data_IF_151635256665
#
_entry.id   IF_151635256665
#
_cell.length_a   1.000
_cell.length_b   1.000
_cell.length_c   1.000
_cell.angle_alpha   90.00
_cell.angle_beta   90.00
_cell.angle_gamma   90.00
#
_symmetry.space_group_name_H-M   'P 1'
#
loop_
_entity.id
_entity.type
_entity.pdbx_description
1 polymer ?
#
# COMPACT_ATOMS: atom_id res chain seq x y z
N UNK A 1 -20.83 6.28 -1.15
CA UNK A 1 -21.38 5.32 -0.89
C UNK A 1 -20.25 5.08 0.89
N UNK A 2 -21.01 4.56 1.63
CA UNK A 2 -19.98 4.74 3.00
C UNK A 2 -18.59 3.76 2.98
N UNK A 3 -17.61 5.08 3.56
CA UNK A 3 -16.10 5.27 4.08
C UNK A 3 -15.90 3.11 4.46
N UNK A 4 -16.69 2.76 5.37
CA UNK A 4 -16.82 1.59 5.97
C UNK A 4 -16.52 0.38 4.58
N UNK A 5 -17.91 0.93 4.34
CA UNK A 5 -17.84 -0.48 2.63
C UNK A 5 -17.29 -0.30 1.35
N UNK A 6 -16.40 0.96 1.67
CA UNK A 6 -15.21 1.08 0.54
C UNK A 6 -14.17 0.09 1.04
N UNK A 7 -13.92 -0.11 2.65
CA UNK A 7 -12.87 -0.67 2.81
C UNK A 7 -13.17 -1.70 2.51
N UNK A 8 -13.98 -2.24 3.25
CA UNK A 8 -14.51 -3.73 2.80
C UNK A 8 -14.71 -4.21 1.72
N UNK A 9 -14.71 -3.65 0.39
CA UNK A 9 -14.57 -3.82 -0.29
C UNK A 9 -13.13 -4.23 -1.02
N UNK A 10 -11.98 -3.48 -0.98
CA UNK A 10 -10.66 -3.37 -0.44
C UNK A 10 -10.42 -4.76 -0.12
N UNK A 11 -10.42 -4.83 1.00
CA UNK A 11 -10.43 -6.10 2.10
C UNK A 11 -10.67 -7.37 1.26
N UNK A 12 -11.68 -7.34 0.69
CA UNK A 12 -12.24 -8.34 -0.15
C UNK A 12 -11.36 -8.85 -1.28
N UNK A 13 -11.04 -7.81 -2.30
CA UNK A 13 -10.38 -7.62 -3.21
C UNK A 13 -8.62 -8.05 -2.97
N UNK A 14 -8.51 -7.77 -1.98
CA UNK A 14 -7.03 -7.61 -1.73
C UNK A 14 -7.01 -9.77 -1.11
N UNK A 15 -8.04 -10.43 -0.55
CA UNK A 15 -8.09 -11.75 -0.26
C UNK A 15 -8.61 -12.08 -1.35
N UNK A 16 -9.00 -11.99 -2.58
CA UNK A 16 -9.30 -12.45 -3.72
C UNK A 16 -7.58 -12.25 -4.72
N UNK A 17 -7.25 -10.95 -4.70
CA UNK A 17 -5.48 -10.81 -5.28
C UNK A 17 -4.93 -12.04 -4.77
N UNK A 18 -4.76 -12.12 -3.09
CA UNK A 18 -3.88 -13.11 -2.46
C UNK A 18 -4.03 -13.88 -3.52
N UNK A 19 -5.77 -15.05 -3.60
CA UNK A 19 -5.86 -16.27 -3.65
C UNK A 19 -5.59 -16.52 -5.47
N UNK A 20 -5.70 -15.63 -6.54
CA UNK A 20 -5.46 -15.60 -7.67
C UNK A 20 -4.31 -15.53 -7.78
N UNK A 21 -3.19 -14.99 -6.79
CA UNK A 21 -1.64 -14.84 -7.00
C UNK A 21 -1.18 -16.06 -6.46
N UNK A 22 -1.70 -16.92 -6.04
CA UNK A 22 -1.13 -18.11 -5.68
C UNK A 22 -1.58 -19.39 -7.26
N UNK A 23 -2.66 -18.97 -7.26
CA UNK A 23 -3.33 -19.98 -8.91
C UNK A 23 -2.36 -19.23 -9.68
N UNK A 24 -1.93 -18.62 -9.86
CA UNK A 24 -1.23 -17.96 -11.28
C UNK A 24 -0.37 -18.03 -10.85
N UNK A 25 1.02 -18.19 -10.23
CA UNK A 25 2.02 -18.17 -9.50
C UNK A 25 2.41 -18.98 -10.62
N UNK A 26 2.20 -20.57 -10.29
CA UNK A 26 2.37 -21.90 -11.66
C UNK A 26 2.33 -21.10 -12.72
N UNK A 27 1.93 -20.64 -13.41
CA UNK A 27 1.91 -20.18 -14.89
C UNK A 27 2.36 -18.74 -15.37
N UNK A 28 3.01 -17.93 -14.34
CA UNK A 28 3.08 -16.60 -14.63
C UNK A 28 4.12 -16.14 -14.22
N UNK A 29 4.43 -16.85 -12.94
CA UNK A 29 5.79 -17.02 -11.98
C UNK A 29 5.43 -15.09 -11.21
N UNK A 30 6.81 -14.49 -11.83
CA UNK A 30 7.20 -13.04 -11.42
C UNK A 30 5.69 -12.35 -11.13
N UNK A 31 5.04 -12.70 -12.22
CA UNK A 31 3.43 -11.86 -12.28
C UNK A 31 2.45 -12.61 -11.03
N UNK A 32 2.25 -14.14 -10.64
CA UNK A 32 2.04 -14.56 -9.74
C UNK A 32 2.47 -13.76 -7.91
N UNK A 33 3.53 -14.22 -7.90
CA UNK A 33 4.17 -13.75 -6.65
C UNK A 33 4.36 -12.07 -6.32
N UNK A 34 3.93 -11.37 -7.81
CA UNK A 34 4.02 -9.62 -6.94
C UNK A 34 2.65 -9.50 -7.14
N UNK A 35 1.16 -10.27 -8.05
CA UNK A 35 -0.14 -10.25 -7.08
C UNK A 35 -0.46 -10.60 -5.52
N UNK A 36 0.43 -11.66 -5.31
CA UNK A 36 0.10 -12.58 -4.27
C UNK A 36 0.78 -11.42 -3.12
N UNK A 37 2.00 -10.64 -3.58
CA UNK A 37 2.68 -10.17 -2.31
C UNK A 37 2.33 -8.84 -2.14
N UNK A 38 2.24 -7.93 -3.09
CA UNK A 38 1.20 -6.90 -3.44
C UNK A 38 -0.17 -6.79 -2.33
N UNK A 39 -1.01 -7.70 -3.00
CA UNK A 39 -2.46 -8.00 -2.39
C UNK A 39 -1.80 -8.25 -0.95
N UNK A 40 -1.29 -9.13 -0.54
CA UNK A 40 -1.39 -9.49 1.06
C UNK A 40 -0.58 -8.66 2.38
N UNK A 41 0.42 -7.64 1.41
CA UNK A 41 0.61 -6.28 2.33
C UNK A 41 -0.37 -4.96 2.22
N UNK A 42 -1.06 -5.36 0.45
CA UNK A 42 -2.37 -4.11 0.96
C UNK A 42 -2.93 -4.37 2.08
N UNK A 43 -3.62 -6.15 1.98
CA UNK A 43 -4.51 -6.77 2.54
C UNK A 43 -4.20 -5.91 4.64
N UNK A 44 -3.19 -6.45 4.88
CA UNK A 44 -2.42 -5.89 6.19
C UNK A 44 -2.78 -4.54 6.07
N UNK A 45 -2.35 -3.67 5.30
CA UNK A 45 -2.70 -2.12 5.17
C UNK A 45 -4.41 -1.67 5.37
N UNK A 46 -5.06 -2.26 4.89
CA UNK A 46 -6.51 -2.06 4.45
C UNK A 46 -6.88 -2.43 5.98
N UNK A 47 -6.64 -3.58 6.70
CA UNK A 47 -6.75 -3.71 8.21
C UNK A 47 -6.62 -2.70 9.33
N UNK A 48 -5.41 -1.78 9.20
CA UNK A 48 -5.56 -0.95 9.83
C UNK A 48 -6.28 0.11 9.18
N UNK A 49 -5.95 0.48 8.11
CA UNK A 49 -7.17 1.77 7.50
C UNK A 49 -8.52 1.54 7.68
N UNK A 50 -8.83 0.70 8.32
CA UNK A 50 -10.79 0.18 8.71
C UNK A 50 -10.61 0.92 9.61
N UNK A 51 -9.95 1.06 10.90
CA UNK A 51 -10.06 2.07 12.11
C UNK A 51 -9.43 3.22 11.89
N UNK A 52 -8.95 3.67 10.89
CA UNK A 52 -8.86 5.02 10.79
C UNK A 52 -10.00 5.67 9.86
N UNK A 53 -9.34 7.28 10.16
CA UNK A 53 -10.18 8.68 9.40
C UNK A 53 -10.36 8.64 7.78
N UNK A 54 -11.51 8.70 7.36
CA UNK A 54 -11.10 8.44 5.52
C UNK A 54 -10.53 9.18 5.11
N UNK A 55 -10.09 10.01 5.78
CA UNK A 55 -9.20 11.07 4.86
C UNK A 55 -7.58 10.56 4.97
N UNK A 56 -7.25 9.27 5.83
CA UNK A 56 -5.96 8.72 5.90
C UNK A 56 -6.10 8.02 4.82
N UNK A 57 -7.57 7.41 4.36
CA UNK A 57 -7.90 6.08 3.13
C UNK A 57 -7.38 6.91 2.26
N UNK A 58 -7.94 8.13 1.97
CA UNK A 58 -7.76 8.78 0.51
C UNK A 58 -6.47 9.47 0.27
N UNK A 59 -6.14 9.49 1.59
CA UNK A 59 -4.40 10.36 0.60
C UNK A 59 -3.41 8.79 1.01
N UNK A 60 -3.58 8.14 1.32
CA UNK A 60 -3.18 6.22 1.19
C UNK A 60 -3.53 5.99 -0.77
N UNK A 61 -4.93 6.04 -0.73
CA UNK A 61 -5.66 5.97 -2.31
C UNK A 61 -4.06 6.62 -3.25
N UNK A 62 -4.11 7.74 -2.98
CA UNK A 62 -3.50 8.78 -3.92
C UNK A 62 -1.83 8.14 -4.36
N UNK A 63 -1.20 7.44 -2.81
CA UNK A 63 -0.54 7.48 -2.93
C UNK A 63 -0.10 6.07 -3.53
N UNK A 64 -0.92 4.57 -3.55
CA UNK A 64 -0.95 3.65 -4.05
C UNK A 64 -1.07 3.75 -5.54
N UNK A 65 -1.86 4.73 -5.85
CA UNK A 65 -2.58 4.47 -7.34
C UNK A 65 -1.45 5.34 -8.20
N UNK A 66 -0.12 6.26 -7.56
CA UNK A 66 0.74 5.89 -8.52
C UNK A 66 1.87 5.02 -8.27
N UNK A 67 2.10 4.75 -7.23
CA UNK A 67 2.78 3.49 -6.53
C UNK A 67 3.14 2.62 -7.33
N UNK A 68 1.65 1.97 -6.99
CA UNK A 68 1.74 0.22 -8.18
C UNK A 68 1.59 0.58 -9.63
N UNK A 69 1.38 1.32 -10.57
CA UNK A 69 1.79 1.55 -11.82
C UNK A 69 3.31 1.45 -11.90
N UNK A 70 3.96 2.52 -11.31
CA UNK A 70 5.65 2.82 -11.17
C UNK A 70 5.98 0.95 -10.74
N UNK A 71 6.19 0.27 -9.41
CA UNK A 71 6.38 -0.59 -9.41
C UNK A 71 6.18 -1.86 -10.25
N UNK A 72 5.02 -2.46 -10.70
CA UNK A 72 4.64 -2.81 -12.43
C UNK A 72 6.06 -3.00 -13.10
N UNK A 73 5.68 -1.20 -13.61
CA UNK A 73 7.18 -1.01 -14.86
C UNK A 73 8.45 -1.55 -14.09
N UNK A 74 8.88 -1.25 -12.89
CA UNK A 74 10.24 -1.72 -12.46
C UNK A 74 10.17 -2.41 -12.58
N UNK A 75 9.19 -3.50 -11.99
CA UNK A 75 9.57 -5.11 -12.33
C UNK A 75 9.35 -5.55 -13.46
N UNK A 76 8.64 -5.29 -14.28
CA UNK A 76 8.92 -5.88 -15.55
C UNK A 76 10.08 -5.59 -16.39
N UNK A 77 11.14 -4.29 -15.91
CA UNK A 77 11.97 -4.37 -16.83
C UNK A 77 13.34 -5.08 -15.61
N UNK A 78 13.00 -5.64 -14.84
CA UNK A 78 14.01 -6.16 -13.77
C UNK A 78 14.73 -7.25 -14.30
N UNK A 79 15.56 -7.88 -14.57
CA UNK A 79 16.42 -8.63 -15.26
C UNK A 79 15.84 -10.04 -14.72
N UNK A 80 15.40 -11.42 -15.15
CA UNK A 80 15.05 -12.30 -14.82
C UNK A 80 16.31 -13.41 -14.37
N UNK A 81 17.04 -13.55 -14.39
CA UNK A 81 18.08 -13.99 -13.73
C UNK A 81 19.09 -13.07 -13.32
N UNK A 82 19.84 -13.84 -11.78
CA UNK A 82 20.61 -13.28 -11.89
C UNK A 82 22.63 -13.55 -12.29
N UNK A 83 22.96 -12.82 -13.24
CA UNK A 83 23.94 -13.09 -13.69
C UNK A 83 25.17 -13.42 -12.82
N UNK A 84 25.37 -14.59 -12.55
CA UNK A 84 26.72 -15.06 -11.04
C UNK A 84 27.69 -15.00 -12.14
N UNK A 85 28.93 -14.10 -12.33
CA UNK A 85 30.28 -14.40 -12.75
C UNK A 85 31.06 -15.87 -11.93
N UNK A 86 31.81 -16.25 -12.87
CA UNK A 86 33.07 -17.19 -12.15
C UNK A 86 33.73 -16.57 -11.24
N UNK A 87 32.95 -16.41 -9.66
CA UNK A 87 33.92 -16.35 -8.49
C UNK A 87 33.78 -14.85 -7.92
N UNK A 88 32.41 -14.30 -7.81
CA UNK A 88 32.23 -13.20 -7.72
C UNK A 88 30.90 -12.64 -6.85
N UNK A 89 30.30 -12.02 -6.14
CA UNK A 89 29.41 -11.52 -5.53
C UNK A 89 27.99 -11.19 -6.74
N UNK A 90 26.88 -12.08 -6.55
CA UNK A 90 25.81 -12.30 -7.45
C UNK A 90 25.71 -10.67 -7.70
N UNK A 91 25.69 -9.97 -8.18
CA UNK A 91 25.12 -8.65 -8.31
C UNK A 91 24.31 -8.40 -9.54
N UNK A 92 23.09 -9.04 -9.13
CA UNK A 92 21.64 -9.29 -9.31
C UNK A 92 20.32 -8.86 -8.76
N UNK A 93 19.67 -8.68 -9.30
CA UNK A 93 18.37 -8.41 -8.49
C UNK A 93 17.40 -9.39 -9.84
N UNK A 94 17.20 -10.39 -8.92
CA UNK A 94 16.40 -11.24 -9.99
C UNK A 94 14.94 -10.29 -9.59
N UNK A 95 13.95 -10.89 -10.21
CA UNK A 95 12.24 -10.39 -10.36
C UNK A 95 11.80 -10.26 -8.73
N UNK A 96 12.07 -11.72 -8.59
CA UNK A 96 11.23 -11.86 -7.21
C UNK A 96 12.06 -10.28 -5.95
N UNK A 97 13.37 -10.48 -6.14
CA UNK A 97 13.83 -9.48 -5.02
C UNK A 97 13.70 -8.44 -5.62
N UNK A 98 13.16 -7.64 -6.79
CA UNK A 98 13.03 -6.21 -6.78
C UNK A 98 11.17 -6.13 -5.90
N UNK A 99 10.54 -6.93 -6.44
CA UNK A 99 9.11 -7.65 -6.11
C UNK A 99 8.95 -7.18 -4.58
N UNK A 100 10.00 -8.03 -3.70
CA UNK A 100 10.47 -7.96 -2.56
C UNK A 100 10.84 -6.67 -2.01
N UNK A 101 11.54 -5.61 -2.41
CA UNK A 101 12.32 -4.67 -2.10
C UNK A 101 11.07 -3.63 -2.55
N UNK A 102 10.26 -3.69 -3.50
CA UNK A 102 9.02 -2.71 -3.88
C UNK A 102 8.04 -3.03 -3.00
N UNK A 103 7.70 -3.86 -2.87
CA UNK A 103 6.86 -4.43 -1.62
C UNK A 103 7.02 -4.15 -0.57
N UNK A 104 8.53 -3.77 0.34
CA UNK A 104 8.72 -3.77 1.60
C UNK A 104 8.61 -1.76 1.26
N UNK A 105 8.90 -1.09 0.15
CA UNK A 105 9.20 0.45 0.36
C UNK A 105 7.76 0.67 -0.11
N UNK A 106 6.78 -0.08 -0.44
CA UNK A 106 5.11 0.16 -0.52
C UNK A 106 4.76 -0.01 0.87
N UNK A 107 5.25 -0.82 1.79
CA UNK A 107 4.88 -0.63 3.01
C UNK A 107 5.35 0.35 3.86
N UNK A 108 6.96 0.72 4.08
CA UNK A 108 7.35 1.74 4.55
C UNK A 108 6.79 2.89 4.05
N UNK A 109 6.44 3.73 3.41
CA UNK A 109 5.38 4.36 2.48
C UNK A 109 4.42 4.68 3.02
N UNK A 110 3.30 3.54 3.03
CA UNK A 110 1.94 3.55 3.64
C UNK A 110 2.09 3.66 4.68
N UNK A 111 3.04 2.75 5.82
CA UNK A 111 2.88 3.44 7.37
C UNK A 111 3.48 4.67 7.44
N UNK A 112 4.22 5.42 6.92
CA UNK A 112 4.70 7.10 7.11
C UNK A 112 3.38 7.63 6.59
N UNK A 113 2.66 7.32 5.59
CA UNK A 113 1.77 8.41 5.24
C UNK A 113 0.79 8.14 5.79
N UNK A 114 0.19 6.69 6.70
CA UNK A 114 -0.43 6.45 7.83
C UNK A 114 -0.75 7.65 9.31
N UNK A 115 0.73 7.28 9.36
CA UNK A 115 1.53 8.03 10.69
C UNK A 115 0.99 9.63 10.53
N UNK A 116 1.76 9.86 9.40
CA UNK A 116 1.50 11.62 9.26
C UNK A 116 0.54 12.37 8.85
N UNK A 117 -0.50 11.64 8.51
CA UNK A 117 -1.83 11.86 8.17
C UNK A 117 -2.85 12.29 9.05
N UNK A 118 -2.52 10.53 9.90
CA UNK A 118 -3.23 10.37 11.84
C UNK A 118 -3.04 11.51 12.61
N UNK A 119 -1.37 11.83 12.47
CA UNK A 119 -0.74 12.73 13.39
C UNK A 119 -1.52 14.41 13.22
N UNK A 120 -1.70 14.57 11.82
CA UNK A 120 -1.80 15.82 11.17
C UNK A 120 -3.37 16.28 11.38
N UNK A 121 -4.58 15.16 11.14
CA UNK A 121 -6.09 15.42 11.48
C UNK A 121 -5.64 15.80 13.03
N UNK A 122 -5.18 14.59 14.21
CA UNK A 122 -5.36 15.12 15.39
C UNK A 122 -4.60 16.28 16.01
N UNK A 123 -4.00 16.89 15.39
CA UNK A 123 -3.50 18.65 15.30
C UNK A 123 -4.56 19.68 14.71
N UNK A 124 -5.15 18.99 13.58
CA UNK A 124 -6.03 19.84 13.01
C UNK A 124 -7.59 20.25 14.24
N UNK A 125 -7.79 18.96 14.79
CA UNK A 125 -8.91 18.64 15.59
C UNK A 125 -8.83 19.60 17.09
N UNK A 126 -7.24 19.61 17.35
CA UNK A 126 -7.51 20.52 18.68
C UNK A 126 -7.02 21.98 18.53
N UNK A 127 -7.24 22.52 17.35
CA UNK A 127 -7.02 23.85 16.93
C UNK A 127 -8.24 24.54 17.02
N UNK A 128 -9.22 23.51 16.52
CA UNK A 128 -10.51 25.05 16.33
C UNK A 128 -10.95 24.91 17.52
N UNK A 129 -11.16 25.90 18.43
CA UNK A 129 -11.89 26.30 19.78
C UNK A 129 -13.34 26.46 19.31
N UNK A 130 -14.01 26.37 20.35
CA UNK A 130 -15.52 26.32 19.47
C UNK A 130 -15.88 27.66 19.35
N UNK A 131 -16.58 27.93 17.96
CA UNK A 131 -17.23 29.24 18.13
C UNK A 131 -18.11 29.60 19.63
N UNK A 132 -16.96 30.27 20.07
CA UNK A 132 -18.00 31.56 21.14
C UNK A 132 -18.97 32.30 20.22
N UNK A 133 -20.19 31.59 19.99
CA UNK A 133 -20.88 33.10 18.64
C UNK A 133 -22.44 31.95 19.26
N UNK A 134 -22.75 32.37 20.50
CA UNK A 134 -24.33 32.79 20.84
C UNK A 134 -23.80 33.22 22.48
N UNK A 135 -23.63 34.21 22.67
CA UNK A 135 -23.91 35.50 23.24
C UNK A 135 -24.96 36.43 22.96
N UNK A 136 -26.16 36.07 23.16
CA UNK A 136 -27.49 36.81 23.17
C UNK A 136 -27.29 38.13 24.24
N UNK A 137 -27.29 39.49 23.35
CA UNK A 137 -27.44 40.40 24.20
C UNK A 137 -29.05 40.76 25.60
N UNK A 138 -28.96 40.24 26.36
CA UNK A 138 -29.61 40.70 27.07
C UNK A 138 -29.84 42.17 27.69
#
# INVERSE_FOLDING_TARGET
>A
MSHKKNIRVLIITSVIGVVLGIIIEDWLNAAGIFLEFFSFVSLVIFIILHFLPEAVLASWIEFARIYLPISIILTLISPSNRQCGLGVVCLGTDKEDAIMSLGALFLIISIFLIIRTHRRLKRQTKTTPFPIGDQKPV
#
